data_IF_643313035630
#
_entry.id   IF_643313035630
#
_cell.length_a   1.000
_cell.length_b   1.000
_cell.length_c   1.000
_cell.angle_alpha   90.00
_cell.angle_beta   90.00
_cell.angle_gamma   90.00
#
_symmetry.space_group_name_H-M   'P 1'
#
loop_
_entity.id
_entity.type
_entity.pdbx_description
1 polymer ?
#
# COMPACT_ATOMS: atom_id res chain seq x y z
N UNK A 1 -9.86 13.17 8.16
CA UNK A 1 -8.78 11.95 8.93
C UNK A 1 -8.62 12.74 9.88
N UNK A 2 -8.09 12.55 11.45
CA UNK A 2 -7.43 13.79 12.41
C UNK A 2 -6.38 12.89 13.68
N UNK A 3 -5.94 12.99 14.33
CA UNK A 3 -4.68 12.04 15.37
C UNK A 3 -5.64 12.84 16.80
N UNK A 4 -5.50 12.49 17.55
CA UNK A 4 -5.80 12.14 19.37
C UNK A 4 -4.44 11.95 19.59
N UNK A 5 -4.36 13.03 20.25
CA UNK A 5 -3.27 12.71 21.21
C UNK A 5 -3.49 13.16 23.06
N UNK A 6 -2.83 11.90 23.77
CA UNK A 6 -3.21 12.26 24.90
C UNK A 6 -1.57 12.20 25.91
N UNK A 7 -1.33 13.53 25.86
CA UNK A 7 0.06 13.72 26.65
C UNK A 7 0.75 12.97 27.71
N UNK A 8 -0.43 12.86 29.16
CA UNK A 8 -0.42 12.74 30.12
C UNK A 8 -1.10 10.95 30.34
N UNK A 9 -1.19 10.07 28.70
CA UNK A 9 -1.79 8.94 28.71
C UNK A 9 -3.35 8.69 28.76
N UNK A 10 -3.81 7.73 28.21
CA UNK A 10 -4.98 7.35 28.26
C UNK A 10 -5.23 5.77 28.90
N UNK A 11 -5.90 5.26 29.45
CA UNK A 11 -6.67 3.97 29.83
C UNK A 11 -5.19 3.50 30.84
N UNK A 12 -4.79 2.58 30.62
CA UNK A 12 -3.90 2.06 31.28
C UNK A 12 -2.27 2.21 30.76
N UNK A 13 -2.06 3.25 30.05
CA UNK A 13 -0.75 4.15 29.63
C UNK A 13 -0.87 5.26 30.58
N UNK A 14 -2.09 6.07 31.03
CA UNK A 14 -1.91 7.31 31.51
C UNK A 14 -1.23 7.32 32.63
N UNK A 15 -0.34 8.65 33.30
CA UNK A 15 1.10 9.06 33.70
C UNK A 15 2.12 8.28 33.86
N UNK A 16 2.34 6.97 32.81
CA UNK A 16 3.76 6.21 31.99
C UNK A 16 3.61 6.60 30.95
N UNK A 17 2.58 6.92 29.85
CA UNK A 17 3.24 6.79 28.51
C UNK A 17 2.34 7.83 27.86
N UNK A 18 3.08 8.53 27.05
CA UNK A 18 1.98 9.59 26.05
C UNK A 18 1.16 8.47 24.84
N UNK A 19 0.12 8.60 25.05
CA UNK A 19 -0.97 7.61 24.15
C UNK A 19 -0.79 8.51 22.84
N UNK A 20 -1.09 8.00 21.49
CA UNK A 20 -1.45 8.55 20.17
C UNK A 20 -2.77 7.71 19.56
N UNK A 21 -3.42 8.45 19.02
CA UNK A 21 -4.41 7.76 18.31
C UNK A 21 -5.07 8.10 16.92
N UNK A 22 -5.05 7.30 15.87
CA UNK A 22 -5.70 7.85 14.81
C UNK A 22 -7.49 7.95 15.46
N UNK A 23 -7.91 8.70 14.07
CA UNK A 23 -9.15 8.99 14.22
C UNK A 23 -9.80 9.06 12.54
N UNK A 24 -10.74 8.07 12.31
CA UNK A 24 -11.74 8.30 10.93
C UNK A 24 -12.36 9.07 11.40
N UNK A 25 -12.60 10.13 10.63
CA UNK A 25 -13.71 11.20 10.78
C UNK A 25 -14.88 11.26 9.24
N UNK A 26 -15.97 11.52 9.39
CA UNK A 26 -16.98 11.72 8.43
C UNK A 26 -16.21 12.56 7.01
N UNK A 27 -16.07 11.89 5.82
CA UNK A 27 -15.41 12.93 4.69
C UNK A 27 -16.77 13.34 4.13
N UNK A 28 -16.77 14.08 2.99
CA UNK A 28 -17.99 14.42 2.08
C UNK A 28 -18.15 13.69 1.18
N UNK A 29 -17.02 12.99 0.81
CA UNK A 29 -16.62 12.11 -0.73
C UNK A 29 -16.78 10.72 0.15
N UNK A 30 -16.98 10.03 1.21
CA UNK A 30 -17.35 8.78 2.17
C UNK A 30 -18.50 7.94 0.59
N UNK A 31 -19.49 8.26 0.52
CA UNK A 31 -20.01 7.51 -0.90
C UNK A 31 -19.03 6.57 -1.56
N UNK A 32 -17.82 7.52 -2.26
CA UNK A 32 -17.15 7.13 -3.29
C UNK A 32 -15.60 5.99 -2.48
N UNK A 33 -15.63 5.98 -1.18
CA UNK A 33 -14.46 5.51 -0.61
C UNK A 33 -14.85 4.04 -0.45
N UNK A 34 -13.45 3.25 -0.61
CA UNK A 34 -13.61 2.04 0.21
C UNK A 34 -14.09 2.10 1.73
N UNK A 35 -14.60 0.95 2.42
CA UNK A 35 -14.39 0.93 3.62
C UNK A 35 -14.83 -0.68 3.57
N UNK A 36 -14.44 -1.20 4.96
CA UNK A 36 -14.08 -0.53 5.84
C UNK A 36 -12.64 -0.35 5.76
N UNK A 37 -12.18 1.29 6.16
CA UNK A 37 -10.92 1.46 6.39
C UNK A 37 -9.57 0.60 6.48
N UNK A 38 -8.69 0.01 6.13
CA UNK A 38 -7.78 -0.67 5.88
C UNK A 38 -6.07 -0.62 5.52
N UNK A 39 -6.15 0.68 5.48
CA UNK A 39 -4.57 1.33 5.33
C UNK A 39 -3.91 1.09 5.96
N UNK A 40 -2.29 1.25 6.54
CA UNK A 40 -1.64 0.84 7.57
C UNK A 40 -1.61 1.91 7.86
N UNK A 41 -1.58 2.43 8.82
CA UNK A 41 -1.12 3.87 9.48
C UNK A 41 0.04 3.86 10.48
N UNK A 42 1.23 4.84 10.04
CA UNK A 42 2.47 5.07 10.97
C UNK A 42 2.51 6.06 11.88
N UNK A 43 2.54 6.73 12.93
CA UNK A 43 2.67 7.12 13.48
C UNK A 43 4.58 7.37 13.83
N UNK A 44 5.14 8.34 13.21
CA UNK A 44 6.05 8.97 13.92
C UNK A 44 6.57 10.12 14.65
N UNK A 45 7.40 9.98 15.69
CA UNK A 45 7.87 10.88 16.90
C UNK A 45 8.92 11.50 16.32
N UNK A 46 9.39 12.90 15.87
CA UNK A 46 10.52 13.27 15.71
C UNK A 46 11.43 13.85 16.75
N UNK A 47 12.51 13.06 16.60
CA UNK A 47 13.73 13.34 17.12
C UNK A 47 14.22 14.62 16.40
N UNK A 48 14.68 15.64 17.39
CA UNK A 48 14.57 17.09 17.28
C UNK A 48 16.60 17.02 17.11
N UNK A 49 16.79 15.95 17.38
CA UNK A 49 18.93 16.11 16.96
C UNK A 49 19.31 16.21 15.74
N UNK A 50 20.39 16.08 15.60
CA UNK A 50 21.23 15.32 14.31
C UNK A 50 21.10 14.18 13.69
N UNK A 51 20.81 13.41 15.22
CA UNK A 51 21.15 12.18 14.86
C UNK A 51 19.49 11.00 14.42
N UNK A 52 18.54 12.15 13.85
CA UNK A 52 17.39 11.65 13.49
C UNK A 52 16.32 10.27 14.26
N UNK A 53 16.68 10.20 15.24
CA UNK A 53 16.21 8.54 16.34
C UNK A 53 14.76 8.52 16.60
N UNK A 54 14.04 8.87 15.20
CA UNK A 54 12.78 9.41 15.49
C UNK A 54 11.67 8.04 15.88
N UNK A 55 11.05 8.28 16.37
CA UNK A 55 10.25 7.27 17.39
C UNK A 55 8.91 6.73 16.35
N UNK A 56 8.85 5.63 15.54
CA UNK A 56 7.92 5.00 14.53
C UNK A 56 7.29 3.71 15.34
N UNK A 57 6.19 3.74 15.04
CA UNK A 57 5.30 2.98 15.19
C UNK A 57 3.57 2.85 14.37
N UNK A 58 3.46 1.61 14.00
CA UNK A 58 2.74 1.29 12.94
C UNK A 58 1.92 0.65 13.59
N UNK A 59 0.40 0.19 13.14
CA UNK A 59 -0.51 -0.55 12.84
C UNK A 59 -1.52 -0.39 11.52
N UNK A 60 -1.96 -1.95 11.42
CA UNK A 60 -2.88 -2.45 10.44
C UNK A 60 -4.38 -2.43 11.20
N UNK A 61 -5.34 -1.19 10.57
CA UNK A 61 -6.51 -1.65 11.12
C UNK A 61 -7.38 -3.02 11.47
N UNK A 62 -8.07 -3.34 11.58
CA UNK A 62 -8.17 -4.44 12.14
C UNK A 62 -10.20 -4.16 11.41
N UNK A 63 -10.34 -5.12 10.51
CA UNK A 63 -11.73 -4.51 9.53
C UNK A 63 -12.97 -4.92 10.37
N UNK A 64 -12.90 -5.69 11.26
CA UNK A 64 -13.98 -6.07 12.46
C UNK A 64 -14.36 -4.98 13.37
N UNK A 65 -13.26 -3.75 13.67
CA UNK A 65 -13.26 -3.11 14.82
C UNK A 65 -14.03 -2.22 13.95
N UNK A 66 -15.42 -1.41 14.91
CA UNK A 66 -15.94 -0.37 14.44
C UNK A 66 -15.34 1.08 14.27
N UNK A 67 -13.96 1.13 14.65
CA UNK A 67 -13.51 2.31 14.75
C UNK A 67 -12.97 2.59 13.25
N UNK A 68 -13.18 1.57 12.31
CA UNK A 68 -12.60 1.49 10.97
C UNK A 68 -13.50 1.30 10.08
N UNK A 69 -14.87 1.13 10.60
CA UNK A 69 -16.10 1.39 9.85
C UNK A 69 -16.37 2.90 9.04
N UNK A 70 -17.55 3.10 7.83
CA UNK A 70 -17.86 3.91 7.39
C UNK A 70 -18.22 4.73 8.46
N UNK A 71 -18.25 6.02 8.42
CA UNK A 71 -18.58 7.13 9.55
C UNK A 71 -19.82 6.90 9.32
N UNK A 72 -20.91 7.04 10.76
CA UNK A 72 -22.13 7.25 11.08
C UNK A 72 -22.30 8.39 11.83
N UNK A 73 -20.99 9.26 12.19
CA UNK A 73 -21.57 10.47 12.66
C UNK A 73 -20.14 11.23 12.57
N UNK A 74 -19.32 12.72 13.00
CA UNK A 74 -18.72 13.22 12.74
C UNK A 74 -17.30 12.39 13.19
N UNK A 75 -16.91 11.68 13.92
CA UNK A 75 -16.08 10.52 14.10
C UNK A 75 -16.27 9.44 14.51
N UNK A 76 -15.34 8.49 14.38
CA UNK A 76 -15.60 7.27 14.91
C UNK A 76 -14.73 6.88 15.80
N UNK A 77 -14.56 5.81 16.82
CA UNK A 77 -14.13 5.69 18.16
C UNK A 77 -12.46 5.72 17.58
N UNK A 78 -11.66 6.49 18.08
CA UNK A 78 -10.29 6.59 18.29
C UNK A 78 -9.64 4.93 18.31
N UNK A 79 -8.11 4.68 17.49
CA UNK A 79 -7.85 3.69 17.50
C UNK A 79 -6.13 4.09 17.38
N UNK A 80 -5.59 3.24 17.93
CA UNK A 80 -4.05 3.46 17.87
C UNK A 80 -3.13 2.93 19.41
N UNK A 81 -2.35 3.38 19.88
CA UNK A 81 -1.06 3.33 20.43
C UNK A 81 -1.26 4.01 21.59
N UNK A 82 -1.88 3.19 22.89
CA UNK A 82 -1.92 3.32 24.44
C UNK A 82 -0.52 3.90 25.14
N UNK A 83 0.44 2.78 24.86
CA UNK A 83 1.93 2.84 25.26
C UNK A 83 2.74 3.59 23.98
N UNK A 84 2.82 4.72 23.28
CA UNK A 84 3.28 5.30 22.42
C UNK A 84 4.74 5.80 22.39
N UNK A 85 5.15 6.44 23.80
CA UNK A 85 6.34 6.77 24.01
C UNK A 85 6.31 7.34 25.51
N UNK A 86 7.38 6.45 26.14
CA UNK A 86 7.16 6.93 27.68
C UNK A 86 7.70 8.23 28.14
N UNK A 87 6.72 8.92 29.15
CA UNK A 87 6.83 10.18 29.91
C UNK A 87 8.33 10.43 30.34
N UNK A 88 8.59 8.99 31.04
CA UNK A 88 10.46 9.49 31.79
C UNK A 88 11.21 9.54 30.61
N UNK A 89 10.84 9.46 28.95
CA UNK A 89 11.79 10.02 28.03
C UNK A 89 11.58 11.40 28.11
N UNK A 90 10.49 12.22 27.61
CA UNK A 90 10.41 13.36 27.73
C UNK A 90 10.70 14.14 29.03
N UNK A 91 10.58 13.34 30.17
CA UNK A 91 10.91 14.06 31.90
C UNK A 91 12.53 14.31 31.33
N UNK A 92 13.53 13.38 30.86
CA UNK A 92 14.88 13.82 30.85
C UNK A 92 15.28 14.83 30.59
N UNK A 93 16.56 15.63 31.26
CA UNK A 93 16.82 16.65 30.90
C UNK A 93 17.81 16.26 29.72
N UNK A 94 17.67 17.47 28.16
CA UNK A 94 17.99 17.44 27.26
C UNK A 94 17.86 15.90 25.96
N UNK A 95 16.12 15.87 26.59
CA UNK A 95 15.40 14.77 25.52
C UNK A 95 15.33 15.35 24.97
N UNK A 96 15.29 14.74 22.96
CA UNK A 96 15.56 15.18 21.72
C UNK A 96 14.34 15.10 21.07
N UNK A 97 13.33 14.96 22.05
CA UNK A 97 11.91 14.75 21.21
C UNK A 97 11.10 16.44 21.29
N UNK A 98 11.47 17.13 22.08
CA UNK A 98 10.33 18.33 23.24
C UNK A 98 11.90 19.37 22.86
N UNK A 99 11.50 20.37 22.00
CA UNK A 99 12.73 21.49 21.89
C UNK A 99 11.61 22.64 21.73
N UNK A 100 12.52 23.52 22.64
CA UNK A 100 11.76 24.95 22.72
C UNK A 100 10.24 25.00 22.53
N UNK A 101 9.47 24.18 24.15
CA UNK A 101 8.19 23.45 24.59
C UNK A 101 7.34 23.09 23.30
N UNK A 102 8.21 22.97 22.47
CA UNK A 102 7.79 22.09 20.93
C UNK A 102 7.34 20.80 20.58
N UNK A 103 7.17 20.09 20.19
CA UNK A 103 6.92 18.53 19.53
C UNK A 103 6.48 18.69 17.97
N UNK A 104 6.92 17.87 17.47
CA UNK A 104 6.46 17.41 16.26
C UNK A 104 6.22 16.12 15.79
N UNK A 105 4.78 15.62 15.57
CA UNK A 105 4.27 14.25 14.98
C UNK A 105 3.56 14.36 13.79
N UNK A 106 3.95 13.16 13.38
CA UNK A 106 3.75 13.22 11.78
C UNK A 106 2.95 11.82 11.83
N UNK A 107 1.68 11.47 10.96
CA UNK A 107 0.96 10.29 10.62
C UNK A 107 1.06 10.13 8.94
N UNK A 108 1.27 9.07 9.01
CA UNK A 108 1.09 8.64 7.65
C UNK A 108 0.24 7.45 7.51
N UNK A 109 -0.32 7.46 5.92
CA UNK A 109 -1.49 6.31 5.94
C UNK A 109 -0.81 5.71 4.29
N UNK A 110 -0.69 4.40 4.53
CA UNK A 110 -0.12 3.21 3.29
C UNK A 110 -1.46 3.33 2.51
N UNK A 111 -1.27 4.13 1.21
CA UNK A 111 -2.39 3.91 -0.03
C UNK A 111 -1.93 3.13 -0.96
N UNK A 112 -0.99 2.53 -0.92
CA UNK A 112 0.04 1.53 -1.52
C UNK A 112 -1.12 0.06 -2.30
N UNK A 113 -1.63 -0.22 -1.20
CA UNK A 113 -3.08 -1.05 -1.74
C UNK A 113 -4.33 -0.43 -2.47
N UNK A 114 -4.08 0.82 -2.49
CA UNK A 114 -4.81 1.49 -3.42
C UNK A 114 -4.79 1.24 -5.18
N UNK A 115 -5.60 1.01 -5.71
CA UNK A 115 -5.57 1.18 -7.25
C UNK A 115 -5.00 1.99 -7.62
N UNK A 116 -3.54 1.84 -8.46
CA UNK A 116 -2.46 2.81 -9.18
C UNK A 116 -3.39 3.93 -9.72
N UNK A 117 -4.11 3.45 -10.19
CA UNK A 117 -5.01 4.54 -11.19
C UNK A 117 -6.02 5.59 -10.08
N UNK A 118 -6.02 5.49 -9.04
CA UNK A 118 -6.43 6.55 -8.07
C UNK A 118 -5.24 7.39 -7.30
N UNK A 119 -3.56 6.83 -7.42
CA UNK A 119 -2.61 7.96 -6.87
C UNK A 119 -2.48 8.82 -7.01
N UNK A 120 -2.61 9.24 -8.70
CA UNK A 120 -2.55 10.87 -8.87
C UNK A 120 -4.02 11.52 -7.66
N UNK A 121 -4.53 11.49 -7.44
CA UNK A 121 -5.60 12.31 -6.37
C UNK A 121 -5.22 11.83 -4.86
N UNK A 122 -4.65 10.91 -4.63
CA UNK A 122 -3.96 10.48 -3.31
C UNK A 122 -2.58 11.33 -2.65
N UNK A 123 -2.18 11.48 -3.74
CA UNK A 123 -0.74 12.11 -3.50
C UNK A 123 -1.02 13.83 -3.40
N UNK A 124 -1.96 14.40 -3.66
CA UNK A 124 -3.13 15.32 -3.50
C UNK A 124 -2.92 15.82 -1.85
N UNK A 125 -2.89 14.90 -1.06
CA UNK A 125 -3.03 14.85 0.28
C UNK A 125 -2.69 15.50 1.36
N UNK A 126 -1.19 16.06 0.89
CA UNK A 126 -0.24 16.73 1.63
C UNK A 126 0.18 17.99 1.39
N UNK A 127 -1.17 19.29 1.73
CA UNK A 127 -1.23 20.74 1.38
C UNK A 127 -0.10 21.30 1.68
N UNK A 128 0.63 20.82 2.57
CA UNK A 128 2.16 21.50 2.86
C UNK A 128 3.20 21.39 1.84
N UNK A 129 3.48 20.30 1.39
CA UNK A 129 4.53 20.31 0.28
C UNK A 129 4.79 21.39 -0.60
N UNK A 130 5.59 22.65 -0.47
CA UNK A 130 5.79 23.28 -1.78
C UNK A 130 5.39 22.69 -2.99
N UNK A 131 4.91 23.65 -4.30
CA UNK A 131 4.41 23.36 -5.38
C UNK A 131 5.24 22.61 -6.20
N UNK A 132 7.00 23.19 -6.08
CA UNK A 132 7.69 22.68 -7.01
C UNK A 132 8.11 21.20 -6.30
N UNK A 133 7.83 20.51 -5.14
CA UNK A 133 8.10 19.08 -4.62
C UNK A 133 7.38 18.71 -5.49
N UNK A 134 6.14 18.93 -5.51
CA UNK A 134 5.17 18.02 -6.39
C UNK A 134 5.25 18.08 -7.83
N UNK A 135 5.46 19.27 -8.10
CA UNK A 135 5.33 19.00 -9.55
C UNK A 135 7.08 17.94 -9.59
N UNK A 136 8.27 18.11 -8.98
CA UNK A 136 9.18 16.87 -9.22
C UNK A 136 8.92 16.00 -9.14
N UNK A 137 8.11 15.49 -8.08
CA UNK A 137 7.31 14.08 -7.76
C UNK A 137 6.90 13.29 -9.04
N UNK A 138 5.59 14.46 -9.48
CA UNK A 138 4.94 14.16 -10.72
C UNK A 138 5.98 13.86 -11.75
N UNK A 139 6.85 14.57 -12.25
CA UNK A 139 7.83 14.26 -13.20
C UNK A 139 8.71 13.18 -13.23
N UNK A 140 9.28 13.01 -12.01
CA UNK A 140 9.89 11.69 -11.87
C UNK A 140 9.03 10.45 -12.19
N UNK A 141 7.75 10.79 -11.36
CA UNK A 141 6.85 9.43 -11.78
C UNK A 141 6.19 9.02 -12.89
N UNK A 142 6.45 10.25 -13.76
CA UNK A 142 6.02 10.18 -15.34
C UNK A 142 7.01 9.34 -15.83
N UNK A 143 8.51 10.16 -15.54
CA UNK A 143 9.61 9.57 -16.41
C UNK A 143 9.79 8.35 -16.13
N UNK A 144 9.98 7.51 -14.67
CA UNK A 144 9.55 6.17 -14.82
C UNK A 144 9.02 5.87 -14.99
N UNK A 145 7.76 6.06 -15.41
CA UNK A 145 6.64 5.52 -16.50
C UNK A 145 7.05 4.87 -17.76
N UNK A 146 7.72 6.51 -18.24
CA UNK A 146 7.96 6.28 -19.91
C UNK A 146 9.21 5.06 -19.87
N UNK A 147 9.66 4.98 -18.94
CA UNK A 147 10.84 4.33 -18.96
C UNK A 147 10.62 2.59 -18.99
N UNK A 148 9.01 2.67 -18.39
CA UNK A 148 9.16 1.19 -18.21
C UNK A 148 8.03 0.45 -19.22
N UNK A 149 7.22 1.20 -19.75
CA UNK A 149 6.94 0.66 -20.91
C UNK A 149 7.62 0.08 -22.27
N UNK A 150 7.62 -1.42 -22.57
CA UNK A 150 8.09 -1.98 -23.66
C UNK A 150 7.74 -1.79 -25.38
N UNK A 151 9.19 -1.29 -25.73
CA UNK A 151 8.88 -0.59 -27.31
C UNK A 151 7.89 -1.55 -27.78
N UNK A 152 7.11 -1.10 -29.10
CA UNK A 152 6.26 -1.79 -29.82
C UNK A 152 7.35 -2.28 -30.72
N UNK A 153 7.14 -4.24 -30.79
CA UNK A 153 8.03 -4.71 -31.79
C UNK A 153 7.42 -4.24 -33.43
N UNK A 154 8.41 -4.03 -34.44
CA UNK A 154 8.10 -3.88 -35.64
C UNK A 154 7.32 -4.97 -36.12
N UNK A 155 5.31 -5.03 -36.42
CA UNK A 155 4.96 -6.62 -37.38
C UNK A 155 5.85 -6.30 -38.43
N UNK A 156 5.77 -8.07 -38.29
CA UNK A 156 6.84 -8.39 -39.93
C UNK A 156 5.43 -8.03 -41.22
N UNK A 157 6.24 -7.14 -42.26
CA UNK A 157 5.83 -7.34 -43.37
C UNK A 157 6.00 -8.59 -44.14
N UNK A 158 4.95 -9.73 -44.63
CA UNK A 158 4.82 -10.47 -45.32
C UNK A 158 5.24 -10.31 -46.83
N UNK A 159 6.29 -10.71 -47.50
CA UNK A 159 6.28 -10.80 -48.97
C UNK A 159 5.33 -12.03 -49.68
N UNK A 160 5.36 -11.14 -50.59
CA UNK A 160 4.18 -11.79 -52.11
C UNK A 160 4.22 -13.18 -52.25
N UNK A 161 3.44 -13.94 -52.76
CA UNK A 161 3.29 -15.48 -52.66
C UNK A 161 4.21 -15.14 -54.23
N UNK A 162 5.42 -15.95 -54.28
CA UNK A 162 5.44 -16.53 -56.54
C UNK A 162 5.54 -18.12 -56.31
N UNK A 163 4.62 -18.66 -57.29
CA UNK A 163 4.63 -19.64 -57.60
C UNK A 163 5.76 -20.30 -58.06
N UNK A 164 5.85 -21.70 -57.82
CA UNK A 164 6.83 -22.49 -58.54
C UNK A 164 6.24 -24.19 -58.05
N UNK A 165 6.17 -24.89 -59.40
CA UNK A 165 6.10 -26.17 -59.84
C UNK A 165 6.33 -27.26 -59.23
N UNK A 166 5.18 -28.43 -58.88
CA UNK A 166 6.07 -29.67 -58.73
C UNK A 166 7.04 -30.55 -59.12
N UNK A 167 7.76 -31.65 -59.06
CA UNK A 167 6.93 -32.98 -59.36
C UNK A 167 6.90 -34.12 -58.41
N UNK A 168 5.93 -34.76 -58.75
CA UNK A 168 6.14 -36.79 -58.30
C UNK A 168 6.94 -37.18 -57.94
N UNK A 169 7.59 -38.30 -56.94
CA UNK A 169 7.05 -39.87 -57.11
C UNK A 169 7.26 -40.61 -55.78
N UNK A 170 6.52 -41.59 -55.35
CA UNK A 170 7.10 -42.58 -54.80
C UNK A 170 6.68 -43.55 -53.28
N UNK A 171 5.43 -43.84 -52.89
CA UNK A 171 5.42 -44.79 -51.57
C UNK A 171 6.14 -45.72 -52.22
N UNK A 172 5.98 -47.03 -51.60
CA UNK A 172 5.73 -46.97 -50.37
C UNK A 172 6.73 -48.01 -48.92
N UNK A 173 6.34 -48.33 -47.57
CA UNK A 173 6.42 -49.71 -47.06
C UNK A 173 5.97 -49.62 -45.62
N UNK A 174 5.45 -49.84 -44.74
CA UNK A 174 5.02 -50.45 -43.88
C UNK A 174 5.06 -52.02 -43.10
N UNK A 175 5.88 -51.96 -42.08
CA UNK A 175 6.02 -53.49 -41.86
C UNK A 175 5.49 -53.89 -40.50
N UNK A 176 4.57 -54.04 -40.54
CA UNK A 176 4.03 -55.04 -38.95
C UNK A 176 4.25 -54.86 -37.19
N UNK A 177 3.34 -55.37 -36.84
CA UNK A 177 3.49 -56.39 -35.66
C UNK A 177 3.82 -55.58 -34.11
N UNK A 178 2.79 -56.14 -33.04
CA UNK A 178 2.44 -56.88 -32.51
C UNK A 178 0.95 -56.13 -31.63
N UNK A 179 0.67 -57.12 -31.19
CA UNK A 179 -0.86 -56.77 -30.66
C UNK A 179 -0.71 -57.07 -28.65
N UNK A 180 -1.75 -56.95 -28.38
CA UNK A 180 -2.04 -57.21 -26.63
C UNK A 180 -1.55 -56.86 -25.59
N UNK A 181 -2.54 -55.91 -24.73
CA UNK A 181 -3.67 -57.05 -24.06
C UNK A 181 -4.32 -56.35 -23.07
N UNK A 182 -5.30 -55.73 -22.69
CA UNK A 182 -6.25 -55.98 -21.39
C UNK A 182 -5.70 -55.09 -20.19
N UNK A 183 -6.53 -54.69 -19.76
CA UNK A 183 -7.56 -54.72 -18.95
C UNK A 183 -8.27 -53.64 -18.02
N UNK A 184 -9.43 -53.03 -17.74
CA UNK A 184 -10.36 -52.65 -17.64
C UNK A 184 -10.74 -53.14 -16.35
N UNK A 185 -11.28 -52.67 -14.99
CA UNK A 185 -11.71 -53.01 -14.08
C UNK A 185 -12.64 -51.50 -13.63
N UNK A 186 -14.00 -51.54 -13.48
CA UNK A 186 -14.94 -50.47 -13.20
C UNK A 186 -16.10 -51.14 -12.26
N UNK A 187 -16.18 -50.41 -11.33
CA UNK A 187 -17.73 -50.75 -10.66
C UNK A 187 -18.37 -51.51 -9.73
N UNK A 188 -17.87 -50.98 -8.38
CA UNK A 188 -19.36 -50.89 -7.40
C UNK A 188 -20.15 -52.31 -7.01
N UNK A 189 -19.98 -52.80 -5.60
CA UNK A 189 -21.11 -52.97 -5.30
C UNK A 189 -21.06 -52.54 -3.21
#
# INVERSE_FOLDING_TARGET
MRARLYLNGDGNARRTHMSLFFVLMRGPNDAILKFPFNYRVTFCLYDQTPEQRHIIDSFRPDIRSSSFQRPRSEMNIASGIPKFFPLAMIQQDGNSYVRDDTMFIKVMVDFNDMPKTLLPYAVSLNPGLPMYNQQLLITQEAERRAQQQPQPQPTPINPPLASTETPLSQEPLETDIDEDNFNAEESSA
#
